data_IF_809414520917
#
_entry.id   IF_809414520917
#
_cell.length_a   1.000
_cell.length_b   1.000
_cell.length_c   1.000
_cell.angle_alpha   90.00
_cell.angle_beta   90.00
_cell.angle_gamma   90.00
#
_symmetry.space_group_name_H-M   'P 1'
#
loop_
_entity.id
_entity.type
_entity.pdbx_description
1 polymer ?
#
# COMPACT_ATOMS: atom_id res chain seq x y z
N UNK A 1 -7.58 24.55 17.41
CA UNK A 1 -6.82 23.75 17.85
C UNK A 1 -7.78 21.87 17.35
N UNK A 2 -7.39 21.19 16.74
CA UNK A 2 -8.18 19.79 16.98
C UNK A 2 -9.37 19.46 16.04
N UNK A 3 -9.77 18.85 14.96
CA UNK A 3 -10.39 17.67 14.64
C UNK A 3 -10.84 17.86 13.53
N UNK A 4 -10.74 17.66 12.60
CA UNK A 4 -10.85 17.22 11.51
C UNK A 4 -10.29 15.80 11.35
N UNK A 5 -10.72 14.65 11.90
CA UNK A 5 -11.87 13.72 11.32
C UNK A 5 -12.18 12.74 11.76
N UNK A 6 -13.09 12.53 12.52
CA UNK A 6 -13.33 10.47 13.14
C UNK A 6 -14.02 9.88 11.80
N UNK A 7 -14.41 10.98 10.51
CA UNK A 7 -14.93 10.73 9.77
C UNK A 7 -14.00 10.12 8.55
N UNK A 8 -12.56 10.79 7.96
CA UNK A 8 -11.86 10.33 7.13
C UNK A 8 -11.27 8.99 7.78
N UNK A 9 -11.08 8.58 9.12
CA UNK A 9 -10.51 7.58 9.61
C UNK A 9 -11.44 6.33 9.18
N UNK A 10 -13.03 6.52 9.67
CA UNK A 10 -13.62 5.61 8.60
C UNK A 10 -13.90 5.02 7.25
N UNK A 11 -13.96 6.16 6.61
CA UNK A 11 -14.10 5.77 4.98
C UNK A 11 -12.43 5.73 4.44
N UNK A 12 -11.32 6.03 4.93
CA UNK A 12 -10.09 5.75 4.30
C UNK A 12 -9.68 4.17 5.63
N UNK A 13 -10.67 3.73 6.35
CA UNK A 13 -10.30 2.76 7.06
C UNK A 13 -10.89 1.52 6.07
N UNK A 14 -11.70 1.27 5.80
CA UNK A 14 -12.85 0.91 4.84
C UNK A 14 -12.14 0.27 3.71
N UNK A 15 -11.65 1.43 3.29
CA UNK A 15 -10.89 0.96 1.88
C UNK A 15 -9.55 0.42 2.51
N UNK A 16 -8.44 0.81 3.13
CA UNK A 16 -7.75 0.35 3.55
C UNK A 16 -7.68 -1.30 3.87
N UNK A 17 -8.65 -1.80 4.40
CA UNK A 17 -8.97 -3.29 5.46
C UNK A 17 -9.48 -3.84 3.98
N UNK A 18 -9.85 -2.98 2.95
CA UNK A 18 -10.53 -4.21 2.04
C UNK A 18 -9.14 -4.22 1.07
N UNK A 19 -8.15 -3.74 1.10
CA UNK A 19 -6.99 -3.64 0.43
C UNK A 19 -6.23 -4.37 1.28
N UNK A 20 -6.08 -4.48 2.56
CA UNK A 20 -5.01 -5.56 3.72
C UNK A 20 -5.93 -7.39 2.97
N UNK A 21 -7.65 -6.99 3.21
CA UNK A 21 -7.57 -8.61 2.71
C UNK A 21 -7.61 -9.02 1.53
N UNK A 22 -7.56 -7.86 0.42
CA UNK A 22 -7.04 -8.50 -0.68
C UNK A 22 -5.66 -8.70 -0.93
N UNK A 23 -4.42 -8.34 0.13
CA UNK A 23 -3.45 -8.64 0.27
C UNK A 23 -3.00 -9.80 0.32
N UNK A 24 -3.50 -10.12 1.66
CA UNK A 24 -4.19 -11.73 2.25
C UNK A 24 -4.49 -12.33 1.54
N UNK A 25 -5.12 -12.54 0.41
CA UNK A 25 -5.22 -13.68 -0.21
C UNK A 25 -4.41 -14.15 -1.07
N UNK A 26 -3.41 -13.31 -1.63
CA UNK A 26 -1.89 -13.79 -2.18
C UNK A 26 -0.81 -13.32 -2.13
N UNK A 27 0.06 -14.09 -1.57
CA UNK A 27 0.98 -14.05 -0.83
C UNK A 27 2.39 -13.27 -1.43
N UNK A 28 2.20 -13.32 -2.77
CA UNK A 28 3.62 -12.98 -3.07
C UNK A 28 2.86 -11.22 -3.40
N UNK A 29 1.87 -10.99 -3.47
CA UNK A 29 1.47 -9.26 -3.09
C UNK A 29 1.40 -8.68 -1.89
N UNK A 30 1.38 -9.32 -0.81
CA UNK A 30 1.71 -8.98 0.43
C UNK A 30 2.82 -8.90 0.35
N UNK A 31 3.70 -10.05 0.16
CA UNK A 31 5.35 -9.85 0.24
C UNK A 31 5.43 -8.38 -0.64
N UNK A 32 5.13 -8.47 -1.59
CA UNK A 32 5.36 -7.15 -2.69
C UNK A 32 5.24 -6.05 -2.23
N UNK A 33 4.33 -5.94 -1.57
CA UNK A 33 3.64 -4.42 -0.50
C UNK A 33 4.24 -3.94 0.47
N UNK A 34 4.58 -5.04 1.46
CA UNK A 34 5.61 -5.12 2.31
C UNK A 34 7.21 -4.70 2.19
N UNK A 35 7.51 -5.27 1.17
CA UNK A 35 9.02 -4.23 0.83
C UNK A 35 9.01 -3.30 0.54
N UNK A 36 7.70 -2.70 -0.32
CA UNK A 36 7.49 -1.35 -0.64
C UNK A 36 7.17 -0.77 0.93
N UNK A 37 6.54 -1.06 1.75
CA UNK A 37 6.10 0.01 2.70
C UNK A 37 7.53 -0.14 3.70
N UNK A 38 8.25 -1.06 3.72
CA UNK A 38 9.71 -1.43 4.78
C UNK A 38 10.90 -0.55 4.06
N UNK A 39 10.91 -0.67 2.53
CA UNK A 39 12.02 1.03 2.43
C UNK A 39 11.65 2.34 2.14
N UNK A 40 12.49 2.96 2.39
CA UNK A 40 12.36 4.23 2.31
C UNK A 40 12.65 4.68 0.69
N UNK A 41 13.27 4.06 -0.57
CA UNK A 41 13.88 3.56 -1.78
C UNK A 41 12.68 3.12 -2.57
N UNK A 42 12.46 3.40 -3.43
CA UNK A 42 11.73 2.56 -4.55
C UNK A 42 12.25 1.50 -4.55
N UNK A 43 11.41 0.57 -4.65
CA UNK A 43 11.66 -1.10 -4.48
C UNK A 43 11.70 -1.50 -5.92
N UNK A 44 12.53 -2.26 -6.14
CA UNK A 44 11.95 -2.85 -7.83
C UNK A 44 11.47 -4.38 -7.42
N UNK A 45 10.00 -4.19 -8.14
CA UNK A 45 9.47 -5.56 -8.04
C UNK A 45 9.38 -6.05 -9.06
N UNK A 46 9.08 -7.59 -9.26
CA UNK A 46 8.55 -8.32 -10.17
C UNK A 46 7.37 -7.04 -10.91
N UNK A 47 7.20 -7.13 -12.49
CA UNK A 47 6.37 -6.33 -13.68
C UNK A 47 4.94 -6.77 -13.41
N UNK A 48 4.17 -8.19 -12.95
CA UNK A 48 2.95 -8.18 -12.84
C UNK A 48 2.44 -7.81 -11.45
N UNK A 49 3.34 -8.07 -10.39
CA UNK A 49 3.26 -7.80 -8.72
C UNK A 49 3.05 -5.99 -8.89
N UNK A 50 3.98 -5.21 -9.87
CA UNK A 50 3.87 -3.71 -9.74
C UNK A 50 2.99 -3.29 -10.02
N UNK A 51 2.63 -3.63 -11.52
CA UNK A 51 1.27 -3.37 -12.17
C UNK A 51 0.04 -3.92 -11.16
N UNK A 52 0.35 -4.70 -10.92
CA UNK A 52 -1.42 -5.44 -10.09
C UNK A 52 -1.37 -4.05 -8.55
N UNK A 53 -0.29 -4.31 -8.17
CA UNK A 53 -0.48 -2.89 -6.89
C UNK A 53 -0.69 -1.93 -7.27
N UNK A 54 -0.28 -1.41 -8.64
CA UNK A 54 -0.34 -0.26 -9.07
C UNK A 54 -1.86 0.64 -9.29
N UNK A 55 -2.55 -0.84 -10.15
CA UNK A 55 -3.75 -0.74 -10.77
C UNK A 55 -4.73 -0.94 -9.07
N UNK A 56 -4.09 -1.46 -7.94
CA UNK A 56 -5.34 -1.52 -6.95
C UNK A 56 -4.90 0.08 -6.68
N UNK A 57 -4.04 0.55 -7.09
CA UNK A 57 -3.76 1.56 -6.33
C UNK A 57 -3.15 2.11 -4.80
N UNK A 58 -2.42 1.36 -4.61
CA UNK A 58 -1.27 1.33 -3.68
C UNK A 58 -0.32 1.70 -3.60
N UNK A 59 0.24 1.46 -5.05
CA UNK A 59 1.87 2.20 -5.27
C UNK A 59 1.86 2.71 -6.64
N UNK A 60 3.31 3.92 -6.98
CA UNK A 60 3.21 4.18 -7.84
C UNK A 60 4.54 3.95 -8.49
N UNK A 61 3.97 3.83 -9.98
CA UNK A 61 5.20 2.82 -10.67
C UNK A 61 5.99 3.93 -11.70
N UNK A 62 7.57 4.04 -10.87
CA UNK A 62 8.91 4.79 -11.73
C UNK A 62 9.65 3.91 -12.53
N UNK A 63 9.41 3.58 -13.64
CA UNK A 63 10.03 2.56 -14.46
C UNK A 63 9.39 1.17 -14.07
N UNK A 64 11.06 0.71 -13.77
CA UNK A 64 10.88 -1.05 -12.87
C UNK A 64 11.03 -0.70 -11.26
N UNK A 65 10.57 0.05 -10.68
CA UNK A 65 10.71 0.56 -9.30
C UNK A 65 9.19 0.97 -8.95
N UNK A 66 8.68 0.47 -8.10
CA UNK A 66 7.90 0.97 -6.56
C UNK A 66 7.82 1.91 -5.56
N UNK A 67 6.95 2.51 -5.23
CA UNK A 67 7.16 3.74 -4.31
C UNK A 67 5.53 3.19 -3.94
N UNK A 68 5.21 3.81 -2.43
CA UNK A 68 3.96 3.67 -1.66
C UNK A 68 3.72 5.15 -1.83
N UNK A 69 1.93 5.18 -2.78
CA UNK A 69 1.23 6.22 -3.12
C UNK A 69 1.34 7.23 -2.17
N UNK A 70 1.15 6.84 -0.91
CA UNK A 70 1.54 8.20 0.12
C UNK A 70 1.53 7.53 1.08
N UNK A 71 1.79 8.34 2.24
CA UNK A 71 2.36 7.96 4.08
C UNK A 71 1.59 7.37 4.39
N UNK A 72 0.05 7.19 4.06
CA UNK A 72 -1.03 6.98 5.09
C UNK A 72 -0.88 5.49 4.76
N UNK A 73 -0.56 4.91 3.66
CA UNK A 73 -0.39 3.98 2.77
C UNK A 73 0.52 3.19 3.70
N UNK A 74 1.81 3.53 3.44
CA UNK A 74 2.97 3.35 4.11
C UNK A 74 3.05 3.16 5.57
N UNK A 75 2.93 4.05 6.39
CA UNK A 75 2.60 4.00 7.91
C UNK A 75 1.50 2.55 7.95
N UNK A 76 0.35 2.66 7.08
CA UNK A 76 -0.83 1.24 7.92
C UNK A 76 -0.27 0.20 7.01
N UNK A 77 0.58 -0.09 6.08
CA UNK A 77 0.85 -1.33 5.87
C UNK A 77 2.00 -1.85 6.45
N UNK A 78 3.00 -1.04 6.67
CA UNK A 78 3.90 -1.27 7.62
C UNK A 78 3.87 -1.80 9.28
N UNK A 79 2.70 -1.21 9.70
CA UNK A 79 2.56 -1.98 11.08
C UNK A 79 1.71 -2.96 11.01
N UNK A 80 1.18 -3.43 9.96
CA UNK A 80 0.42 -4.39 9.65
C UNK A 80 0.66 -5.74 8.81
N UNK A 81 1.65 -5.52 7.83
CA UNK A 81 2.16 -6.50 7.30
C UNK A 81 3.34 -7.12 7.65
#
# INVERSE_FOLDING_TARGET
MVKSSITESGIYSDRLRRHLWNLEKYAELMEAMRNVVSDSKPVRLRSDLGFKLNSMGLVKLEGNSCTSRCRLYEEYFRDRL
#
